data_IF_503179596308
#
_entry.id   IF_503179596308
#
_cell.length_a   1.000
_cell.length_b   1.000
_cell.length_c   1.000
_cell.angle_alpha   90.00
_cell.angle_beta   90.00
_cell.angle_gamma   90.00
#
_symmetry.space_group_name_H-M   'P 1'
#
loop_
_entity.id
_entity.type
_entity.pdbx_description
1 polymer ?
#
# COMPACT_ATOMS: atom_id res chain seq x y z
N UNK A 1 -47.33 -23.71 -3.70
CA UNK A 1 -48.47 -24.58 -3.27
C UNK A 1 -48.43 -26.02 -3.46
N UNK A 2 -48.59 -27.12 -2.98
CA UNK A 2 -48.54 -28.57 -3.37
C UNK A 2 -50.02 -28.30 -4.61
N UNK A 3 -50.02 -29.20 -5.69
CA UNK A 3 -51.00 -29.60 -6.19
C UNK A 3 -51.45 -31.05 -5.95
N UNK A 4 -52.35 -31.26 -5.19
CA UNK A 4 -52.77 -32.05 -5.01
C UNK A 4 -53.56 -33.70 -5.40
N UNK A 5 -53.71 -32.75 -6.63
CA UNK A 5 -54.22 -34.01 -7.97
C UNK A 5 -53.11 -34.29 -8.76
N UNK A 6 -52.31 -33.32 -8.94
CA UNK A 6 -50.97 -34.49 -9.16
C UNK A 6 -50.08 -35.54 -8.50
N UNK A 7 -50.95 -34.99 -7.55
CA UNK A 7 -49.58 -35.73 -6.87
C UNK A 7 -50.36 -37.37 -6.51
N UNK A 8 -52.25 -37.14 -6.27
CA UNK A 8 -53.19 -38.21 -6.45
C UNK A 8 -52.74 -39.14 -8.08
N UNK A 9 -52.88 -38.33 -9.34
CA UNK A 9 -52.15 -38.76 -9.66
C UNK A 9 -51.14 -39.85 -10.15
N UNK A 10 -50.29 -39.34 -9.73
CA UNK A 10 -48.45 -39.53 -9.74
C UNK A 10 -48.42 -40.65 -8.72
N UNK A 11 -49.41 -41.07 -7.55
CA UNK A 11 -49.39 -42.36 -6.82
C UNK A 11 -49.76 -43.45 -7.65
N UNK A 12 -51.49 -42.78 -8.28
CA UNK A 12 -52.07 -43.97 -8.84
C UNK A 12 -51.54 -44.69 -10.04
N UNK A 13 -50.48 -43.92 -10.90
CA UNK A 13 -49.74 -44.53 -11.64
C UNK A 13 -48.40 -44.98 -11.31
N UNK A 14 -47.62 -44.91 -10.94
CA UNK A 14 -46.46 -45.77 -9.85
C UNK A 14 -46.77 -46.70 -9.02
N UNK A 15 -47.66 -46.86 -8.04
CA UNK A 15 -48.36 -47.44 -6.91
C UNK A 15 -49.11 -48.04 -7.34
N UNK A 16 -50.39 -47.80 -8.54
CA UNK A 16 -51.36 -48.41 -8.05
C UNK A 16 -52.00 -48.56 -7.19
N UNK A 17 -52.24 -47.17 -6.50
CA UNK A 17 -52.84 -46.89 -5.00
C UNK A 17 -53.88 -45.86 -5.67
N UNK A 18 -55.29 -45.85 -5.41
CA UNK A 18 -56.05 -44.16 -5.82
C UNK A 18 -56.50 -43.79 -4.44
N UNK A 19 -55.50 -42.60 -4.16
CA UNK A 19 -56.00 -41.77 -2.87
C UNK A 19 -57.30 -40.89 -2.71
N UNK A 20 -58.29 -41.14 -2.00
CA UNK A 20 -59.11 -40.25 -1.57
C UNK A 20 -58.95 -38.65 -1.22
N UNK A 21 -59.99 -37.79 -1.51
CA UNK A 21 -59.66 -36.26 -0.92
C UNK A 21 -59.63 -36.53 0.54
N UNK A 22 -60.00 -36.97 1.63
CA UNK A 22 -59.77 -37.12 2.62
C UNK A 22 -58.63 -38.09 3.38
N UNK A 23 -57.84 -38.66 2.47
CA UNK A 23 -57.02 -39.47 2.86
C UNK A 23 -56.05 -38.85 3.82
N UNK A 24 -55.23 -39.69 4.62
CA UNK A 24 -54.20 -39.24 5.88
C UNK A 24 -53.22 -38.91 5.24
N UNK A 25 -52.49 -39.80 4.46
CA UNK A 25 -51.62 -39.85 3.45
C UNK A 25 -50.99 -37.98 2.97
N UNK A 26 -52.60 -38.20 2.53
CA UNK A 26 -52.39 -36.58 1.91
C UNK A 26 -52.88 -35.16 2.55
N UNK A 27 -53.17 -35.31 4.10
CA UNK A 27 -52.72 -34.87 5.72
C UNK A 27 -51.58 -34.37 6.10
N UNK A 28 -50.98 -35.65 5.82
CA UNK A 28 -49.33 -35.83 6.24
C UNK A 28 -48.82 -34.90 5.17
N UNK A 29 -48.94 -35.61 3.75
CA UNK A 29 -47.87 -34.21 2.91
C UNK A 29 -48.37 -33.10 2.91
N UNK A 30 -49.61 -32.12 3.35
CA UNK A 30 -49.75 -30.63 3.50
C UNK A 30 -48.98 -30.56 5.22
N UNK A 31 -49.35 -31.15 5.87
CA UNK A 31 -47.83 -30.75 7.69
C UNK A 31 -46.72 -30.55 7.10
N UNK A 32 -46.22 -31.56 6.30
CA UNK A 32 -45.06 -31.46 5.70
C UNK A 32 -44.26 -30.26 4.83
N UNK A 33 -45.03 -29.78 4.08
CA UNK A 33 -45.59 -28.69 3.61
C UNK A 33 -45.58 -27.13 4.62
N UNK A 34 -46.02 -27.35 5.44
CA UNK A 34 -46.08 -26.15 6.14
C UNK A 34 -44.87 -26.37 7.01
N UNK A 35 -44.64 -26.96 7.35
CA UNK A 35 -42.97 -27.39 8.88
C UNK A 35 -42.33 -26.47 7.88
N UNK A 36 -41.89 -27.43 6.44
CA UNK A 36 -40.83 -27.48 5.16
C UNK A 36 -41.19 -26.06 5.14
N UNK A 37 -42.38 -25.35 5.07
CA UNK A 37 -42.29 -23.57 4.36
C UNK A 37 -41.78 -22.78 5.48
N UNK A 38 -42.32 -23.01 6.92
CA UNK A 38 -41.67 -22.39 8.01
C UNK A 38 -40.23 -22.79 8.04
N UNK A 39 -39.45 -23.76 7.90
CA UNK A 39 -38.42 -23.63 8.10
C UNK A 39 -37.46 -23.14 6.75
N UNK A 40 -38.07 -23.04 5.36
CA UNK A 40 -37.38 -21.86 4.91
C UNK A 40 -37.73 -20.53 4.56
N UNK A 41 -38.91 -19.91 5.96
CA UNK A 41 -39.25 -18.69 5.67
C UNK A 41 -37.94 -18.19 7.15
N UNK A 42 -38.08 -19.16 7.78
CA UNK A 42 -36.78 -18.94 8.94
C UNK A 42 -35.62 -18.94 8.53
N UNK A 43 -34.88 -19.60 7.43
CA UNK A 43 -33.70 -19.69 7.03
C UNK A 43 -33.43 -18.49 6.09
N UNK A 44 -34.69 -18.17 5.01
CA UNK A 44 -34.41 -16.62 4.23
C UNK A 44 -34.22 -15.49 5.37
N UNK A 45 -34.96 -15.35 6.45
CA UNK A 45 -34.85 -14.18 7.47
C UNK A 45 -33.45 -14.15 8.28
N UNK A 46 -33.10 -15.60 8.33
CA UNK A 46 -31.66 -15.80 9.25
C UNK A 46 -30.73 -15.31 7.57
N UNK A 47 -30.81 -15.46 6.55
CA UNK A 47 -29.72 -15.31 5.47
C UNK A 47 -29.44 -14.11 5.43
N UNK A 48 -30.76 -13.35 5.47
CA UNK A 48 -31.14 -11.60 5.18
C UNK A 48 -30.14 -10.42 6.62
N UNK A 49 -30.24 -11.18 7.48
CA UNK A 49 -29.74 -10.98 8.78
C UNK A 49 -28.39 -11.23 8.75
N UNK A 50 -27.98 -12.06 8.42
CA UNK A 50 -26.59 -12.68 8.04
C UNK A 50 -25.60 -11.87 6.81
N UNK A 51 -26.57 -11.50 5.99
CA UNK A 51 -26.38 -10.48 4.43
C UNK A 51 -25.85 -9.25 4.81
N UNK A 52 -26.88 -9.03 5.78
CA UNK A 52 -26.63 -7.30 6.50
C UNK A 52 -25.40 -7.43 7.67
N UNK A 53 -25.06 -8.22 8.49
CA UNK A 53 -24.18 -8.15 9.21
C UNK A 53 -22.76 -8.55 8.40
N UNK A 54 -22.60 -9.08 7.21
CA UNK A 54 -21.67 -9.29 6.50
C UNK A 54 -21.30 -8.01 5.92
N UNK A 55 -22.51 -6.91 5.56
CA UNK A 55 -22.23 -6.09 4.67
C UNK A 55 -21.57 -4.93 5.31
N UNK A 56 -22.01 -4.86 6.90
CA UNK A 56 -21.52 -4.03 7.53
C UNK A 56 -20.14 -4.23 8.26
N UNK A 57 -19.73 -5.86 8.22
CA UNK A 57 -18.16 -6.11 8.63
C UNK A 57 -17.66 -5.63 7.83
N UNK A 58 -17.64 -5.98 6.22
CA UNK A 58 -17.24 -5.60 5.24
C UNK A 58 -16.73 -4.15 5.71
N UNK A 59 -17.68 -3.31 5.48
CA UNK A 59 -17.41 -1.56 5.36
C UNK A 59 -16.34 -1.48 6.21
N UNK A 60 -16.74 -2.29 7.64
CA UNK A 60 -15.50 -1.74 8.49
C UNK A 60 -14.43 -2.05 8.65
N UNK A 61 -14.75 -3.09 7.97
CA UNK A 61 -13.02 -4.07 7.50
C UNK A 61 -12.24 -3.11 6.56
N UNK A 62 -12.96 -2.83 5.39
CA UNK A 62 -12.51 -2.07 4.51
C UNK A 62 -11.87 0.04 5.14
N UNK A 63 -12.73 0.29 6.22
CA UNK A 63 -11.87 1.38 6.33
C UNK A 63 -11.14 1.15 7.48
N UNK A 64 -10.99 0.33 8.29
CA UNK A 64 -9.68 -0.33 8.81
C UNK A 64 -8.53 -0.27 8.44
N UNK A 65 -8.71 -1.05 6.95
CA UNK A 65 -7.81 -1.70 6.06
C UNK A 65 -7.09 -0.27 5.31
N UNK A 66 -8.13 0.84 5.37
CA UNK A 66 -7.44 2.26 4.98
C UNK A 66 -7.24 3.08 5.89
N UNK A 67 -7.34 2.95 6.84
CA UNK A 67 -6.97 3.59 8.18
C UNK A 67 -4.89 2.99 8.43
N UNK A 68 -5.12 1.82 8.08
CA UNK A 68 -3.82 0.73 8.56
C UNK A 68 -2.62 1.41 7.56
N UNK A 69 -3.40 1.20 6.19
CA UNK A 69 -2.48 1.74 4.89
C UNK A 69 -2.12 2.94 5.66
N UNK A 70 -2.72 3.68 5.81
CA UNK A 70 -2.23 4.95 5.98
C UNK A 70 -1.11 5.41 6.78
N UNK A 71 -1.60 4.43 8.36
CA UNK A 71 -0.21 4.23 8.74
C UNK A 71 0.93 3.85 8.38
N UNK A 72 0.80 3.10 7.50
CA UNK A 72 2.09 2.16 6.97
C UNK A 72 2.59 3.44 5.76
N UNK A 73 1.87 3.90 5.24
CA UNK A 73 2.44 5.16 4.16
C UNK A 73 2.65 5.95 5.06
N UNK A 74 2.54 6.85 5.73
CA UNK A 74 3.15 8.10 7.18
C UNK A 74 4.45 7.45 7.69
N UNK A 75 4.31 6.12 7.81
CA UNK A 75 5.15 5.70 8.43
C UNK A 75 6.99 5.20 8.01
N UNK A 76 6.29 4.99 6.68
CA UNK A 76 7.14 4.66 5.44
C UNK A 76 7.80 6.05 5.18
N UNK A 77 7.22 7.24 4.59
CA UNK A 77 7.55 8.51 4.22
C UNK A 77 8.43 9.12 5.48
N UNK A 78 8.10 9.18 6.71
CA UNK A 78 8.81 9.57 7.96
C UNK A 78 9.91 8.95 7.79
N UNK A 79 10.37 7.35 7.58
CA UNK A 79 11.43 6.86 7.98
C UNK A 79 12.27 7.28 6.21
N UNK A 80 11.84 7.02 5.72
CA UNK A 80 12.66 7.31 4.20
C UNK A 80 12.55 9.31 4.57
N UNK A 81 12.16 10.40 5.09
CA UNK A 81 12.69 11.45 5.29
C UNK A 81 13.71 11.28 5.92
N UNK A 82 13.61 10.72 7.48
CA UNK A 82 15.00 10.73 8.65
C UNK A 82 16.00 9.98 7.62
N UNK A 83 15.61 9.20 6.86
CA UNK A 83 16.96 8.09 6.44
C UNK A 83 17.86 8.93 5.28
N UNK A 84 16.82 9.78 4.78
CA UNK A 84 17.16 11.23 3.72
C UNK A 84 18.26 12.22 4.51
N UNK A 85 17.51 12.74 5.36
CA UNK A 85 17.50 13.74 6.24
C UNK A 85 19.52 13.51 6.86
N UNK A 86 19.26 12.04 7.37
CA UNK A 86 20.74 11.92 7.87
C UNK A 86 21.53 11.24 6.84
N UNK A 87 21.59 10.78 5.60
CA UNK A 87 21.82 10.96 4.60
C UNK A 87 22.55 12.11 4.04
N UNK A 88 21.96 13.07 3.61
CA UNK A 88 22.59 14.61 3.62
C UNK A 88 23.23 15.09 4.47
N UNK A 89 23.38 15.26 5.69
CA UNK A 89 23.76 15.45 7.06
C UNK A 89 25.47 15.18 6.61
N UNK A 90 25.55 13.34 6.62
CA UNK A 90 26.26 13.04 6.44
C UNK A 90 27.10 13.50 5.50
N UNK A 91 26.83 13.06 4.06
CA UNK A 91 27.36 13.69 3.53
C UNK A 91 28.37 15.63 2.79
N UNK A 92 27.32 16.26 3.81
CA UNK A 92 27.71 17.61 3.47
C UNK A 92 28.81 17.44 5.01
N UNK A 93 28.56 16.78 5.98
CA UNK A 93 30.38 16.91 7.03
C UNK A 93 30.95 16.30 6.30
N UNK A 94 30.86 15.40 5.38
CA UNK A 94 32.40 14.45 4.58
C UNK A 94 32.79 15.80 3.70
N UNK A 95 32.26 16.13 2.80
CA UNK A 95 32.13 17.24 1.90
C UNK A 95 33.58 19.00 2.77
N UNK A 96 32.21 18.78 3.81
CA UNK A 96 32.91 19.86 4.83
C UNK A 96 34.66 19.27 5.45
N UNK A 97 34.41 18.38 5.38
CA UNK A 97 35.89 17.59 6.18
C UNK A 97 36.66 17.41 4.85
N UNK A 98 36.78 17.42 3.48
CA UNK A 98 37.17 17.06 2.23
C UNK A 98 37.94 18.42 1.54
N UNK A 99 37.34 19.62 1.71
CA UNK A 99 36.98 20.82 1.27
C UNK A 99 38.10 21.50 2.72
N UNK A 100 37.88 20.99 3.81
CA UNK A 100 39.01 21.56 4.89
C UNK A 100 40.04 20.99 4.42
N UNK A 101 40.60 19.10 4.40
CA UNK A 101 42.16 19.17 3.94
C UNK A 101 42.54 19.56 2.29
N UNK A 102 41.46 20.01 1.50
CA UNK A 102 41.96 20.76 0.39
C UNK A 102 42.48 22.13 0.44
N UNK A 103 41.99 23.05 1.27
CA UNK A 103 42.16 23.93 2.06
C UNK A 103 43.45 24.28 2.76
N UNK A 104 43.74 23.45 3.97
CA UNK A 104 44.71 23.08 4.27
C UNK A 104 46.11 22.70 3.02
N UNK A 105 45.89 21.83 2.42
CA UNK A 105 46.99 20.95 1.28
C UNK A 105 47.45 22.18 0.47
N UNK A 106 46.38 23.02 -0.18
CA UNK A 106 46.44 24.55 -0.93
C UNK A 106 47.40 25.42 -0.01
N UNK A 107 46.75 25.57 1.13
CA UNK A 107 47.89 26.74 1.97
C UNK A 107 49.21 26.14 2.48
N UNK A 108 49.39 24.85 2.77
CA UNK A 108 50.88 24.08 2.81
C UNK A 108 51.13 24.64 1.24
N UNK A 109 51.09 24.13 0.52
CA UNK A 109 51.56 24.24 -1.19
C UNK A 109 51.58 25.48 -1.18
N UNK A 110 50.83 26.92 -1.07
CA UNK A 110 51.29 27.73 -1.36
C UNK A 110 52.05 28.43 -0.03
N UNK A 111 52.19 28.13 1.09
CA UNK A 111 53.45 28.70 2.02
C UNK A 111 54.17 27.87 1.47
N UNK A 112 54.62 26.61 0.65
CA UNK A 112 55.92 26.46 0.03
C UNK A 112 56.60 27.31 -1.05
N UNK A 113 55.39 27.36 -1.98
CA UNK A 113 55.46 28.32 -2.94
C UNK A 113 55.92 29.70 -2.69
N UNK A 114 55.23 30.33 -1.49
CA UNK A 114 56.15 31.85 -0.90
C UNK A 114 57.18 32.00 -0.53
N UNK A 115 57.81 30.70 0.20
CA UNK A 115 59.29 30.54 0.75
C UNK A 115 60.08 30.63 -0.48
N UNK A 116 59.52 29.77 -1.18
CA UNK A 116 60.27 29.73 -2.88
C UNK A 116 60.03 30.88 -4.12
N UNK A 117 60.55 31.76 -3.64
CA UNK A 117 59.90 33.90 -4.19
C UNK A 117 60.07 33.68 -4.93
N UNK A 118 60.13 32.77 -6.32
CA UNK A 118 60.19 32.63 -7.73
C UNK A 118 58.64 32.36 -8.51
N UNK A 119 58.30 31.65 -7.53
CA UNK A 119 56.48 30.46 -8.42
C UNK A 119 55.29 31.13 -7.98
N UNK A 120 55.70 32.24 -7.17
CA UNK A 120 54.08 32.71 -6.64
C UNK A 120 53.32 34.06 -7.95
N UNK A 121 53.90 33.90 -8.79
CA UNK A 121 53.20 34.41 -9.63
C UNK A 121 52.33 33.80 -11.00
N UNK A 122 52.88 32.48 -11.08
CA UNK A 122 52.20 31.28 -11.74
C UNK A 122 51.21 30.74 -10.72
N UNK A 123 51.26 30.54 -9.50
CA UNK A 123 50.34 29.96 -8.65
C UNK A 123 48.82 30.73 -8.19
N UNK A 124 48.93 32.03 -8.76
CA UNK A 124 47.90 32.64 -8.04
C UNK A 124 46.80 32.51 -9.51
N UNK A 125 47.07 32.25 -10.98
CA UNK A 125 46.65 32.28 -12.20
C UNK A 125 45.46 30.78 -12.42
N UNK A 126 46.71 29.83 -11.57
CA UNK A 126 45.67 28.25 -11.89
C UNK A 126 45.30 27.97 -10.31
N UNK A 127 44.94 29.00 -9.28
CA UNK A 127 43.98 29.26 -8.36
C UNK A 127 42.82 29.44 -8.44
N UNK A 128 42.83 30.54 -9.35
CA UNK A 128 41.79 31.12 -10.05
C UNK A 128 40.97 29.95 -10.69
N UNK A 129 41.54 29.36 -11.59
CA UNK A 129 40.82 28.33 -12.65
C UNK A 129 40.18 27.36 -11.97
N UNK A 130 41.36 26.53 -10.54
CA UNK A 130 40.99 25.77 -10.13
C UNK A 130 39.80 25.67 -9.14
N UNK A 131 38.93 27.31 -8.46
CA UNK A 131 38.40 27.76 -8.05
C UNK A 131 37.05 27.63 -8.92
N UNK A 132 36.82 28.10 -10.06
CA UNK A 132 35.83 28.02 -11.29
C UNK A 132 35.25 26.41 -11.22
N UNK A 133 36.35 25.69 -11.53
CA UNK A 133 35.99 24.44 -11.89
C UNK A 133 35.57 23.43 -11.24
N UNK A 134 35.81 24.21 -9.79
CA UNK A 134 35.29 23.07 -8.45
C UNK A 134 33.95 24.23 -8.37
N UNK A 135 33.72 25.14 -8.36
CA UNK A 135 32.53 25.91 -9.08
C UNK A 135 31.43 25.27 -9.39
N UNK A 136 31.88 25.04 -10.80
CA UNK A 136 30.64 24.34 -12.20
C UNK A 136 30.50 23.02 -11.50
N UNK A 137 31.37 22.25 -11.35
CA UNK A 137 31.34 20.90 -10.67
C UNK A 137 30.36 20.73 -9.33
N UNK A 138 30.32 21.75 -8.50
CA UNK A 138 29.62 21.66 -7.64
C UNK A 138 27.99 22.02 -7.88
N UNK A 139 27.78 22.67 -9.00
CA UNK A 139 26.13 22.89 -9.02
C UNK A 139 25.75 21.97 -10.48
N UNK A 140 26.69 21.04 -10.96
CA UNK A 140 26.52 19.76 -11.83
C UNK A 140 26.04 19.00 -11.48
N UNK A 141 26.84 18.74 -10.20
CA UNK A 141 26.03 17.69 -9.08
C UNK A 141 24.69 18.08 -8.56
N UNK A 142 24.65 19.23 -7.60
CA UNK A 142 23.24 19.54 -7.33
C UNK A 142 22.02 19.17 -8.45
N UNK A 143 22.69 19.83 -9.53
CA UNK A 143 21.37 19.72 -10.76
C UNK A 143 21.18 18.04 -11.03
N UNK A 144 21.64 17.43 -10.89
CA UNK A 144 21.74 15.91 -11.44
C UNK A 144 20.93 15.25 -10.40
N UNK A 145 20.99 15.56 -9.11
CA UNK A 145 20.42 15.23 -7.79
C UNK A 145 19.00 15.75 -7.66
N UNK A 146 18.56 16.94 -8.39
CA UNK A 146 17.06 17.25 -8.40
C UNK A 146 16.09 16.86 -9.65
N UNK A 147 17.35 16.43 -10.50
CA UNK A 147 16.57 15.45 -11.78
C UNK A 147 16.21 14.59 -11.78
N UNK A 148 17.18 13.63 -10.60
CA UNK A 148 16.93 12.41 -10.76
C UNK A 148 15.27 12.14 -9.20
N UNK A 149 15.37 13.15 -8.74
CA UNK A 149 14.61 13.11 -7.72
C UNK A 149 12.53 13.82 -8.45
N UNK A 150 13.16 13.99 -9.41
CA UNK A 150 11.83 14.74 -9.84
C UNK A 150 11.45 13.97 -11.17
N UNK A 151 11.92 12.64 -11.60
CA UNK A 151 12.05 11.56 -12.36
C UNK A 151 11.49 10.10 -11.52
#
# INVERSE_FOLDING_TARGET
MIDFDEIRKEVAIRHNVLLGKDDPILVTVTVNDMVLGRYLDLISDQYDEANRTLTLTLQQQVEQSKETAGKIITDAANYVSDQTRQAVTEAVKEAGKELRHQVAEVKAASREAVASGRDAQTAKNSAWLATVLSGVAALVAVAALVVVILK
#
